data_IF_150214998087
#
_entry.id   IF_150214998087
#
_cell.length_a   1.000
_cell.length_b   1.000
_cell.length_c   1.000
_cell.angle_alpha   90.00
_cell.angle_beta   90.00
_cell.angle_gamma   90.00
#
_symmetry.space_group_name_H-M   'P 1'
#
loop_
_entity.id
_entity.type
_entity.pdbx_description
1 polymer ?
#
# COMPACT_ATOMS: atom_id res chain seq x y z
N UNK A 1 58.37 31.78 7.71
CA UNK A 1 58.06 32.12 9.69
C UNK A 1 56.81 32.25 9.67
N UNK A 2 56.00 31.35 10.18
CA UNK A 2 56.40 30.37 11.68
C UNK A 2 55.12 31.74 12.69
N UNK A 3 54.42 30.95 13.02
CA UNK A 3 54.14 30.15 14.50
C UNK A 3 54.76 30.73 15.35
N UNK A 4 53.81 31.55 16.07
CA UNK A 4 52.81 30.78 17.34
C UNK A 4 52.31 31.69 18.07
N UNK A 5 51.23 32.05 18.77
CA UNK A 5 50.75 30.97 19.92
C UNK A 5 49.69 30.81 20.26
N UNK A 6 49.51 29.30 20.33
CA UNK A 6 48.34 28.92 21.04
C UNK A 6 48.00 28.76 22.25
N UNK A 7 46.92 28.61 23.16
CA UNK A 7 46.31 27.81 24.27
C UNK A 7 45.35 29.67 25.14
N UNK A 8 44.35 29.11 25.53
CA UNK A 8 43.67 27.96 26.52
C UNK A 8 41.81 28.27 26.46
N UNK A 9 41.68 27.61 25.81
CA UNK A 9 40.05 27.09 26.29
C UNK A 9 39.31 25.94 24.71
N UNK A 10 40.37 25.08 24.91
CA UNK A 10 39.46 23.72 23.56
C UNK A 10 38.57 23.14 25.37
N UNK A 11 37.49 22.38 24.10
CA UNK A 11 36.98 21.52 25.07
C UNK A 11 35.68 22.53 26.30
N UNK A 12 34.75 22.83 25.25
CA UNK A 12 33.00 22.51 25.67
C UNK A 12 33.24 21.24 26.39
N UNK A 13 32.89 20.86 27.56
CA UNK A 13 33.26 19.71 28.39
C UNK A 13 31.72 19.02 28.03
N UNK A 14 30.50 19.45 27.35
CA UNK A 14 29.26 18.74 27.01
C UNK A 14 29.24 18.70 25.86
N UNK A 15 29.87 18.88 24.93
CA UNK A 15 30.12 18.19 23.31
C UNK A 15 28.97 18.67 22.78
N UNK A 16 27.87 20.15 22.81
CA UNK A 16 26.85 20.86 22.64
C UNK A 16 26.96 20.88 20.93
N UNK A 17 28.02 21.51 20.40
CA UNK A 17 28.47 22.13 19.63
C UNK A 17 28.35 20.98 18.01
N UNK A 18 28.76 19.89 18.68
CA UNK A 18 28.99 18.30 18.14
C UNK A 18 27.28 17.70 18.26
N UNK A 19 26.81 17.99 19.01
CA UNK A 19 25.15 17.16 19.48
C UNK A 19 24.66 18.20 18.44
N UNK A 20 25.04 19.40 18.17
CA UNK A 20 24.31 20.44 17.26
C UNK A 20 24.75 20.27 15.88
N UNK A 21 25.69 19.55 15.43
CA UNK A 21 25.90 19.26 14.37
C UNK A 21 25.73 17.74 14.01
N UNK A 22 25.15 17.16 14.64
CA UNK A 22 24.87 15.97 14.32
C UNK A 22 22.89 15.96 14.56
N UNK A 23 22.76 16.64 15.30
CA UNK A 23 20.73 17.32 15.05
C UNK A 23 20.97 17.77 14.14
N UNK A 24 21.77 19.04 13.33
CA UNK A 24 21.73 19.23 11.72
C UNK A 24 22.60 18.12 11.10
N UNK A 25 22.73 16.81 11.46
CA UNK A 25 22.99 15.91 10.28
C UNK A 25 22.12 16.48 9.17
N UNK A 26 22.18 16.45 7.76
CA UNK A 26 21.82 16.75 6.53
C UNK A 26 20.73 15.62 6.82
N UNK A 27 19.19 16.07 6.83
CA UNK A 27 17.92 15.19 6.78
C UNK A 27 18.68 15.16 5.82
N UNK A 28 19.03 13.76 4.97
CA UNK A 28 18.70 13.32 3.87
C UNK A 28 17.21 13.92 3.28
N UNK A 29 17.82 14.65 1.92
CA UNK A 29 16.42 15.22 1.76
C UNK A 29 15.38 14.59 1.61
N UNK A 30 14.23 14.55 2.22
CA UNK A 30 12.87 13.42 2.60
C UNK A 30 12.71 12.94 1.69
N UNK A 31 13.11 11.42 2.00
CA UNK A 31 13.56 10.23 0.86
C UNK A 31 12.37 10.67 0.15
N UNK A 32 12.63 11.71 -0.96
CA UNK A 32 11.56 11.19 -2.08
C UNK A 32 10.69 10.53 -2.76
N UNK A 33 11.63 9.53 -2.73
CA UNK A 33 11.69 7.95 -3.50
C UNK A 33 11.26 6.73 -2.46
N UNK A 34 10.74 7.03 -0.85
CA UNK A 34 10.12 6.06 0.14
C UNK A 34 8.96 5.54 -0.39
N UNK A 35 8.14 6.25 -1.42
CA UNK A 35 7.06 5.80 -2.14
C UNK A 35 6.96 5.04 -3.39
N UNK A 36 8.23 5.23 -4.23
CA UNK A 36 8.43 4.40 -5.64
C UNK A 36 9.10 3.74 -5.41
N UNK A 37 8.43 2.36 -6.44
CA UNK A 37 8.97 1.53 -6.65
C UNK A 37 9.49 1.19 -7.91
N UNK A 38 10.41 0.46 -8.50
CA UNK A 38 10.38 -0.06 -9.51
C UNK A 38 9.55 -1.60 -9.75
N UNK A 39 9.19 -1.57 -11.31
CA UNK A 39 8.18 -2.18 -11.82
C UNK A 39 8.45 -3.85 -11.58
N UNK A 40 7.26 -4.39 -11.18
CA UNK A 40 6.83 -5.92 -10.54
C UNK A 40 5.68 -6.38 -10.50
N UNK A 41 5.87 -7.74 -11.01
CA UNK A 41 4.86 -9.06 -10.56
C UNK A 41 4.85 -9.36 -9.37
N UNK A 42 5.62 -9.37 -8.40
CA UNK A 42 5.65 -10.40 -7.47
C UNK A 42 4.69 -9.87 -6.13
N UNK A 43 4.08 -10.71 -5.27
CA UNK A 43 3.67 -10.44 -4.37
C UNK A 43 4.37 -9.55 -3.34
N UNK A 44 5.88 -9.71 -3.37
CA UNK A 44 6.49 -8.78 -2.25
C UNK A 44 6.80 -7.36 -2.91
N UNK A 45 6.53 -7.14 -4.25
CA UNK A 45 6.86 -5.59 -4.79
C UNK A 45 6.05 -4.92 -4.17
N UNK A 46 4.46 -5.29 -3.42
CA UNK A 46 3.57 -4.42 -3.19
C UNK A 46 2.98 -4.37 -1.46
N UNK A 47 3.66 -6.08 -1.56
CA UNK A 47 3.39 -5.81 0.07
C UNK A 47 1.88 -6.90 0.07
N UNK A 48 1.53 -7.82 -0.78
CA UNK A 48 0.05 -8.12 -1.30
C UNK A 48 0.06 -9.22 -0.35
N UNK A 49 -0.82 -9.44 0.09
CA UNK A 49 -1.05 -10.63 1.18
C UNK A 49 -2.43 -11.06 1.16
N UNK A 50 -2.68 -12.24 1.21
CA UNK A 50 -4.02 -12.53 0.95
C UNK A 50 -4.24 -13.50 2.66
N UNK A 51 -4.96 -13.42 3.48
CA UNK A 51 -5.68 -13.55 4.41
C UNK A 51 -6.17 -14.83 4.27
N UNK A 52 -6.05 -16.10 4.68
CA UNK A 52 -7.22 -17.06 4.46
C UNK A 52 -7.72 -17.36 2.98
N UNK A 53 -9.10 -18.11 2.86
CA UNK A 53 -9.04 -19.12 1.67
C UNK A 53 -10.29 -18.00 0.45
N UNK A 54 -11.04 -17.14 0.85
CA UNK A 54 -11.42 -16.25 0.04
C UNK A 54 -10.46 -15.84 -1.51
N UNK A 55 -9.51 -14.77 -0.85
CA UNK A 55 -8.53 -14.34 -1.89
C UNK A 55 -7.51 -14.77 -2.24
N UNK A 56 -7.52 -16.06 -1.71
CA UNK A 56 -6.28 -17.26 -2.43
C UNK A 56 -5.90 -17.13 -3.89
N UNK A 57 -4.87 -16.72 -4.31
CA UNK A 57 -4.23 -16.80 -5.99
C UNK A 57 -4.70 -15.56 -6.52
N UNK A 58 -4.90 -14.66 -5.93
CA UNK A 58 -4.87 -13.41 -6.36
C UNK A 58 -3.18 -12.74 -6.62
N UNK A 59 -3.40 -11.49 -7.89
CA UNK A 59 -2.21 -11.28 -8.14
C UNK A 59 -2.18 -9.71 -8.50
N UNK A 60 -1.10 -9.42 -8.73
CA UNK A 60 -0.81 -7.78 -8.69
C UNK A 60 0.68 -7.55 -9.63
N UNK A 61 0.09 -6.53 -10.49
CA UNK A 61 1.43 -5.64 -11.32
C UNK A 61 1.31 -4.34 -10.74
N UNK A 62 2.82 -3.55 -11.15
CA UNK A 62 2.66 -2.75 -10.67
C UNK A 62 3.98 -2.02 -12.17
N UNK A 63 3.42 -1.15 -12.67
CA UNK A 63 4.48 -0.22 -13.39
C UNK A 63 4.78 1.41 -13.00
N UNK A 64 5.85 1.70 -12.68
CA UNK A 64 6.35 2.73 -11.88
C UNK A 64 5.91 4.18 -13.19
N UNK A 65 6.05 3.71 -14.33
CA UNK A 65 5.78 5.02 -15.45
C UNK A 65 4.20 4.16 -16.29
N UNK A 66 3.08 5.15 -15.74
CA UNK A 66 2.19 5.06 -16.67
C UNK A 66 1.18 5.78 -16.66
N UNK A 67 -0.44 5.35 -16.64
CA UNK A 67 -1.47 6.46 -16.91
C UNK A 67 -1.88 7.28 -15.28
N UNK A 68 -1.49 6.38 -14.89
CA UNK A 68 -2.38 6.82 -12.87
C UNK A 68 -3.16 6.09 -12.83
N UNK A 69 -3.69 4.72 -13.31
CA UNK A 69 -5.17 3.62 -13.33
C UNK A 69 -4.29 2.99 -11.98
N UNK A 70 -5.51 2.68 -11.06
CA UNK A 70 -5.54 1.70 -10.14
C UNK A 70 -6.90 1.11 -10.77
N UNK A 71 -6.74 -0.30 -11.13
CA UNK A 71 -7.31 -0.96 -11.23
C UNK A 71 -7.99 -2.36 -10.61
N UNK A 72 -8.75 -2.58 -10.08
CA UNK A 72 -9.10 -3.88 -9.74
C UNK A 72 -10.18 -4.68 -10.48
N UNK A 73 -9.46 -5.65 -10.47
CA UNK A 73 -10.19 -6.82 -11.39
C UNK A 73 -11.14 -8.18 -10.20
N UNK A 74 -12.14 -8.23 -10.62
CA UNK A 74 -13.19 -9.28 -9.53
C UNK A 74 -13.16 -10.42 -10.73
N UNK A 75 -12.79 -11.86 -9.80
CA UNK A 75 -13.24 -13.04 -10.40
C UNK A 75 -13.48 -13.68 -9.70
N UNK A 76 -14.91 -14.30 -9.62
CA UNK A 76 -15.50 -14.99 -8.62
C UNK A 76 -15.66 -16.33 -9.12
N UNK A 77 -15.34 -17.16 -8.35
CA UNK A 77 -15.85 -18.65 -8.32
C UNK A 77 -16.74 -19.30 -7.21
N UNK A 78 -17.30 -18.00 -6.08
CA UNK A 78 -18.01 -18.47 -5.25
C UNK A 78 -19.46 -18.60 -5.79
N UNK A 79 -20.48 -19.49 -4.96
CA UNK A 79 -21.70 -19.99 -5.57
C UNK A 79 -22.89 -19.19 -5.12
N UNK A 80 -21.83 -18.16 -4.65
CA UNK A 80 -23.39 -17.14 -4.63
C UNK A 80 -22.44 -15.83 -4.72
N UNK A 81 -23.68 -14.71 -4.80
CA UNK A 81 -23.08 -13.03 -5.14
C UNK A 81 -22.49 -13.17 -3.50
N UNK A 82 -21.54 -12.42 -3.76
CA UNK A 82 -20.48 -11.37 -2.38
C UNK A 82 -20.43 -9.70 -2.66
N UNK A 83 -20.05 -9.06 -1.42
CA UNK A 83 -19.74 -7.47 -1.96
C UNK A 83 -18.21 -7.49 -1.28
N UNK A 84 -17.48 -6.21 -1.92
CA UNK A 84 -16.31 -6.80 -1.23
C UNK A 84 -16.18 -5.24 -1.12
N UNK A 85 -16.02 -5.01 0.31
CA UNK A 85 -15.76 -3.87 0.75
C UNK A 85 -14.01 -2.98 0.15
N UNK A 86 -14.18 -2.11 0.17
CA UNK A 86 -12.52 -1.86 -0.36
C UNK A 86 -12.24 -0.39 0.60
N UNK A 87 -11.48 -0.85 1.73
CA UNK A 87 -11.07 0.31 2.67
C UNK A 87 -9.63 0.67 2.26
N UNK A 88 -9.74 1.70 2.86
CA UNK A 88 -8.05 2.40 3.27
C UNK A 88 -8.14 3.46 4.58
N UNK A 89 -6.92 3.22 5.10
CA UNK A 89 -7.05 3.93 6.71
C UNK A 89 -8.41 3.90 7.58
N UNK A 90 -8.66 2.63 7.64
CA UNK A 90 -10.11 2.22 8.54
C UNK A 90 -11.30 2.63 8.07
N UNK A 91 -11.30 3.16 6.81
CA UNK A 91 -12.57 3.87 6.33
C UNK A 91 -13.30 2.81 5.25
N UNK A 92 -14.42 2.64 5.15
CA UNK A 92 -14.49 1.75 3.82
C UNK A 92 -14.78 3.18 2.96
N UNK A 93 -13.89 3.07 1.69
CA UNK A 93 -13.95 3.87 0.50
C UNK A 93 -14.77 3.82 -0.64
N UNK A 94 -15.35 2.21 -1.00
CA UNK A 94 -16.32 1.78 -1.84
C UNK A 94 -16.90 0.22 -1.25
N UNK A 95 -17.75 0.04 -2.01
CA UNK A 95 -18.21 -1.95 -1.76
C UNK A 95 -18.46 -1.94 -3.10
N UNK A 96 -17.99 -2.80 -3.93
CA UNK A 96 -18.53 -3.67 -4.87
C UNK A 96 -19.23 -4.91 -4.73
N UNK A 97 -20.38 -5.14 -5.66
CA UNK A 97 -21.23 -6.68 -5.89
C UNK A 97 -20.21 -7.03 -6.89
N UNK A 98 -20.45 -8.31 -6.30
CA UNK A 98 -19.41 -9.50 -7.00
C UNK A 98 -20.96 -10.24 -7.15
N UNK A 99 -20.93 -10.97 -8.57
CA UNK A 99 -22.20 -12.03 -8.48
C UNK A 99 -21.30 -13.24 -9.01
N UNK A 100 -22.29 -14.52 -8.38
CA UNK A 100 -21.67 -15.80 -8.57
C UNK A 100 -21.18 -16.13 -9.81
N UNK A 101 -19.98 -16.60 -9.89
CA UNK A 101 -19.26 -17.09 -10.89
C UNK A 101 -18.68 -15.83 -11.92
N UNK A 102 -18.93 -14.61 -11.36
CA UNK A 102 -19.05 -13.80 -12.15
C UNK A 102 -17.63 -12.86 -12.05
N UNK A 103 -17.67 -11.28 -13.03
CA UNK A 103 -16.26 -10.90 -12.36
C UNK A 103 -17.33 -9.26 -12.38
N UNK A 104 -16.75 -8.65 -11.62
CA UNK A 104 -16.81 -7.31 -11.98
C UNK A 104 -14.99 -6.50 -11.46
N UNK A 105 -15.52 -4.85 -12.11
CA UNK A 105 -14.06 -3.74 -12.14
C UNK A 105 -14.56 -3.07 -11.21
N UNK A 106 -13.08 -1.93 -10.69
CA UNK A 106 -13.53 -1.41 -9.77
C UNK A 106 -12.34 -0.26 -9.87
N UNK A 107 -12.19 0.59 -10.57
CA UNK A 107 -11.17 1.93 -11.08
C UNK A 107 -10.89 3.06 -9.77
N UNK A 108 -9.75 3.20 -9.70
CA UNK A 108 -9.48 4.79 -8.88
C UNK A 108 -8.14 5.40 -9.54
N UNK A 109 -7.11 5.80 -8.74
CA UNK A 109 -6.20 6.82 -9.61
C UNK A 109 -5.23 6.71 -8.62
N UNK A 110 -4.05 6.76 -8.85
CA UNK A 110 -2.29 7.14 -8.18
C UNK A 110 -2.85 8.31 -7.11
N UNK A 111 -3.03 9.04 -7.67
CA UNK A 111 -3.85 10.77 -7.31
C UNK A 111 -4.32 10.67 -6.14
N UNK A 112 -5.28 9.81 -6.02
CA UNK A 112 -5.94 9.61 -4.62
C UNK A 112 -5.46 8.66 -3.91
N UNK A 113 -4.98 7.48 -4.29
CA UNK A 113 -4.50 6.27 -3.52
C UNK A 113 -3.09 6.24 -3.04
N UNK A 114 -2.25 7.04 -4.25
CA UNK A 114 -0.86 6.93 -3.78
C UNK A 114 -0.45 7.26 -2.61
N UNK A 115 0.48 6.18 -1.95
CA UNK A 115 1.11 5.88 -0.69
C UNK A 115 0.14 5.06 0.94
N UNK A 116 -1.10 5.10 0.19
CA UNK A 116 -2.07 4.37 0.55
C UNK A 116 -2.79 2.76 1.12
N UNK A 117 -2.43 2.22 1.92
CA UNK A 117 -2.52 0.32 1.87
C UNK A 117 -4.39 -0.01 1.55
N UNK A 118 -4.33 -0.07 0.66
CA UNK A 118 -5.84 -0.91 0.45
C UNK A 118 -5.73 -2.15 0.95
N UNK A 119 -7.16 -1.96 1.61
CA UNK A 119 -7.78 -3.90 2.41
C UNK A 119 -8.97 -3.94 1.84
N UNK A 120 -9.21 -4.88 1.39
CA UNK A 120 -10.45 -5.76 0.92
C UNK A 120 -10.69 -6.92 1.82
N UNK A 121 -12.36 -6.51 1.95
CA UNK A 121 -12.82 -8.08 3.17
C UNK A 121 -14.13 -8.29 2.22
N UNK A 122 -14.41 -9.61 1.61
CA UNK A 122 -15.85 -10.53 1.08
C UNK A 122 -16.38 -10.81 2.45
N UNK A 123 -17.76 -9.81 1.78
CA UNK A 123 -18.92 -10.16 2.65
C UNK A 123 -20.09 -10.94 2.20
N UNK A 124 -21.00 -10.94 3.05
CA UNK A 124 -22.56 -11.59 2.87
C UNK A 124 -22.91 -11.44 3.75
N UNK A 125 -24.35 -10.91 3.13
CA UNK A 125 -25.64 -11.60 4.51
C UNK A 125 -25.64 -12.66 4.94
N UNK A 126 -25.52 -12.58 6.76
CA UNK A 126 -26.17 -14.45 6.81
C UNK A 126 -27.44 -14.92 6.99
N UNK A 127 -27.76 -15.68 8.06
CA UNK A 127 -28.74 -16.17 8.27
C UNK A 127 -29.44 -14.99 9.41
N UNK A 128 -30.73 -14.32 9.02
CA UNK A 128 -30.73 -13.40 10.03
C UNK A 128 -30.23 -11.58 9.37
N UNK A 129 -29.66 -11.96 8.58
CA UNK A 129 -29.29 -10.02 8.02
C UNK A 129 -27.70 -10.11 8.17
N UNK A 130 -26.96 -10.47 9.26
CA UNK A 130 -25.66 -10.47 10.06
C UNK A 130 -24.69 -10.34 8.96
N UNK A 131 -23.87 -9.13 8.75
CA UNK A 131 -22.57 -9.42 8.02
C UNK A 131 -22.04 -10.49 8.21
N UNK A 132 -21.89 -11.46 7.63
CA UNK A 132 -20.74 -12.85 7.61
C UNK A 132 -19.06 -12.17 7.10
N UNK A 133 -18.22 -12.12 7.72
CA UNK A 133 -16.88 -11.64 7.22
C UNK A 133 -15.93 -12.79 7.07
N UNK A 134 -16.52 -14.14 7.31
CA UNK A 134 -15.65 -15.37 7.09
C UNK A 134 -15.27 -15.93 6.29
N UNK A 135 -14.67 -15.11 5.17
CA UNK A 135 -14.09 -15.52 3.57
C UNK A 135 -12.58 -15.09 3.68
N UNK A 136 -11.76 -13.99 4.58
CA UNK A 136 -10.84 -13.69 4.53
C UNK A 136 -10.68 -12.29 3.96
N UNK A 137 -9.29 -11.83 4.01
CA UNK A 137 -9.11 -10.92 3.83
C UNK A 137 -7.39 -10.39 2.55
N UNK A 138 -7.79 -9.37 1.97
CA UNK A 138 -6.69 -9.06 0.69
C UNK A 138 -6.20 -7.89 1.52
N UNK A 139 -5.35 -7.24 1.86
CA UNK A 139 -3.94 -6.22 1.96
C UNK A 139 -3.03 -5.91 0.74
N UNK A 140 -2.64 -4.92 0.58
CA UNK A 140 -1.64 -4.11 -0.68
C UNK A 140 -1.30 -2.57 -0.09
N UNK A 141 -0.04 -2.89 -0.40
CA UNK A 141 0.47 -1.16 -0.32
C UNK A 141 0.37 -0.25 -2.32
N UNK A 142 -0.68 0.98 -2.26
CA UNK A 142 -0.17 1.15 -3.64
C UNK A 142 0.99 2.51 -4.13
N UNK A 143 1.70 2.36 -5.02
CA UNK A 143 2.71 3.59 -4.42
C UNK A 143 2.63 4.47 -4.93
N UNK A 144 3.24 5.42 -4.78
CA UNK A 144 3.26 6.67 -5.12
C UNK A 144 4.21 7.11 -6.85
N UNK A 145 3.79 7.52 -7.44
CA UNK A 145 4.88 7.55 -8.98
C UNK A 145 4.57 9.16 -9.32
N UNK A 146 5.65 9.62 -9.75
CA UNK A 146 5.88 10.99 -10.23
C UNK A 146 5.49 10.95 -11.56
N UNK A 147 5.57 9.80 -12.27
CA UNK A 147 5.50 9.52 -13.81
C UNK A 147 4.15 8.82 -13.73
N UNK A 148 3.26 8.86 -12.80
CA UNK A 148 1.92 8.24 -13.31
C UNK A 148 1.42 7.20 -12.47
N UNK A 149 2.44 6.11 -13.10
CA UNK A 149 2.53 4.83 -12.86
C UNK A 149 0.98 4.39 -13.25
N UNK A 150 1.16 2.70 -12.70
CA UNK A 150 0.00 1.99 -13.03
C UNK A 150 -0.41 0.49 -12.22
N UNK A 151 -1.19 0.24 -11.99
CA UNK A 151 -1.42 -0.79 -10.76
C UNK A 151 -3.01 -1.61 -11.03
N UNK A 152 -2.45 -2.61 -11.40
CA UNK A 152 -3.53 -3.58 -11.63
C UNK A 152 -3.77 -5.23 -10.75
N UNK A 153 -4.87 -4.83 -10.56
CA UNK A 153 -4.79 -6.28 -9.19
C UNK A 153 -5.87 -6.74 -9.66
N UNK A 154 -5.93 -8.41 -9.42
CA UNK A 154 -6.17 -9.54 -10.11
C UNK A 154 -6.62 -10.18 -8.85
N UNK A 155 -8.15 -9.86 -8.39
CA UNK A 155 -8.86 -10.34 -7.28
C UNK A 155 -9.37 -11.68 -7.27
N UNK A 156 -9.13 -12.78 -7.20
CA UNK A 156 -9.90 -13.81 -7.12
C UNK A 156 -10.67 -14.17 -6.00
N UNK A 157 -12.36 -14.22 -6.15
CA UNK A 157 -13.16 -14.86 -4.61
C UNK A 157 -13.44 -15.78 -4.80
N UNK A 158 -12.56 -16.67 -3.74
CA UNK A 158 -13.49 -18.50 -3.74
C UNK A 158 -14.28 -18.40 -2.80
N UNK A 159 -14.77 -19.73 -3.23
CA UNK A 159 -15.84 -20.19 -1.97
C UNK A 159 -15.10 -20.62 -0.04
N UNK A 160 -15.46 -19.92 0.52
CA UNK A 160 -15.69 -19.79 1.96
C UNK A 160 -16.08 -20.78 2.85
#
# INVERSE_FOLDING_TARGET
MGLSTISASMIDPTDIATLLSEYIQTICGPTQFMGEIDDGTEDATLGLNTLQRAFKGSSSSWTRVGDGAVIINFTSTDTKDVSVNIMSGGDKIEEVDVKAGGTAQWTSNITTLGGKTLYLDRWRPGFLGFPGTGGGSLVLWVPRASRGGHLELDVKINVS
#
